data_IF_942873009528
#
_entry.id   IF_942873009528
#
_cell.length_a   1.000
_cell.length_b   1.000
_cell.length_c   1.000
_cell.angle_alpha   90.00
_cell.angle_beta   90.00
_cell.angle_gamma   90.00
#
_symmetry.space_group_name_H-M   'P 1'
#
loop_
_entity.id
_entity.type
_entity.pdbx_description
1 polymer ?
#
# COMPACT_ATOMS: atom_id res chain seq x y z
N UNK A 1 -23.24 2.40 51.89
CA UNK A 1 -23.23 1.18 50.80
C UNK A 1 -21.78 0.23 51.46
N UNK A 2 -21.47 -1.05 51.23
CA UNK A 2 -20.56 -1.68 52.09
C UNK A 2 -18.99 -1.23 51.35
N UNK A 3 -17.91 -0.95 51.80
CA UNK A 3 -16.52 -0.86 50.87
C UNK A 3 -16.49 -1.84 49.86
N UNK A 4 -17.01 -3.00 50.84
CA UNK A 4 -16.35 -4.01 49.58
C UNK A 4 -17.14 -4.49 48.69
N UNK A 5 -18.41 -3.51 48.86
CA UNK A 5 -19.39 -3.71 47.59
C UNK A 5 -19.01 -3.18 46.49
N UNK A 6 -18.44 -1.57 46.66
CA UNK A 6 -17.75 -0.59 46.20
C UNK A 6 -16.59 -1.36 45.05
N UNK A 7 -15.95 -2.14 45.84
CA UNK A 7 -14.85 -2.81 45.69
C UNK A 7 -15.07 -3.65 44.05
N UNK A 8 -16.24 -4.43 44.65
CA UNK A 8 -16.83 -5.46 43.67
C UNK A 8 -17.13 -5.24 42.29
N UNK A 9 -17.76 -3.95 42.07
CA UNK A 9 -18.27 -3.24 41.23
C UNK A 9 -17.95 -2.20 40.16
N UNK A 10 -16.32 -2.05 41.31
CA UNK A 10 -15.12 -1.07 40.54
C UNK A 10 -14.56 -2.13 39.63
N UNK A 11 -14.03 -3.84 39.69
CA UNK A 11 -13.62 -4.58 39.68
C UNK A 11 -14.61 -5.10 38.41
N UNK A 12 -15.70 -5.17 38.45
CA UNK A 12 -16.28 -5.78 37.53
C UNK A 12 -16.26 -4.83 36.44
N UNK A 13 -16.36 -3.48 36.71
CA UNK A 13 -16.07 -2.54 35.72
C UNK A 13 -15.12 -2.34 34.80
N UNK A 14 -13.84 -2.87 35.61
CA UNK A 14 -12.45 -2.78 35.50
C UNK A 14 -12.99 -3.85 34.28
N UNK A 15 -12.55 -5.18 34.56
CA UNK A 15 -13.03 -6.55 33.88
C UNK A 15 -13.64 -6.20 32.93
N UNK A 16 -14.80 -5.40 32.42
CA UNK A 16 -16.02 -5.42 31.35
C UNK A 16 -14.65 -4.48 30.15
N UNK A 17 -14.38 -3.00 31.01
CA UNK A 17 -13.43 -2.14 30.11
C UNK A 17 -12.31 -3.05 29.47
N UNK A 18 -11.80 -3.75 30.34
CA UNK A 18 -10.61 -5.03 29.51
C UNK A 18 -10.91 -5.79 28.30
N UNK A 19 -12.09 -6.46 28.79
CA UNK A 19 -12.67 -7.32 27.63
C UNK A 19 -13.18 -6.25 26.43
N UNK A 20 -13.48 -5.17 26.50
CA UNK A 20 -13.63 -4.21 25.68
C UNK A 20 -12.78 -3.97 24.74
N UNK A 21 -11.60 -3.66 25.48
CA UNK A 21 -10.17 -3.06 24.98
C UNK A 21 -9.71 -4.35 24.22
N UNK A 22 -9.78 -5.29 24.65
CA UNK A 22 -9.25 -6.23 24.05
C UNK A 22 -10.26 -6.43 22.41
N UNK A 23 -11.50 -7.28 22.97
CA UNK A 23 -12.24 -6.74 21.48
C UNK A 23 -12.13 -5.57 20.30
N UNK A 24 -11.42 -4.73 20.95
CA UNK A 24 -11.28 -3.47 19.92
C UNK A 24 -10.24 -3.90 19.48
N UNK A 25 -9.01 -4.30 20.23
CA UNK A 25 -7.43 -4.21 19.59
C UNK A 25 -7.90 -5.13 18.56
N UNK A 26 -8.58 -6.12 18.73
CA UNK A 26 -8.82 -7.71 17.73
C UNK A 26 -9.45 -6.99 16.43
N UNK A 27 -10.47 -6.29 16.53
CA UNK A 27 -11.09 -5.41 15.55
C UNK A 27 -10.22 -4.55 14.82
N UNK A 28 -9.49 -3.61 15.68
CA UNK A 28 -8.21 -3.31 15.20
C UNK A 28 -7.15 -3.60 13.63
N UNK A 29 -6.39 -5.24 14.23
CA UNK A 29 -5.47 -5.47 13.82
C UNK A 29 -6.41 -6.19 12.24
N UNK A 30 -7.60 -7.04 12.47
CA UNK A 30 -8.63 -7.55 11.51
C UNK A 30 -8.91 -6.55 10.53
N UNK A 31 -8.85 -5.23 10.60
CA UNK A 31 -9.26 -4.04 9.92
C UNK A 31 -7.72 -3.62 9.09
N UNK A 32 -6.83 -3.31 10.33
CA UNK A 32 -5.54 -3.37 9.54
C UNK A 32 -5.07 -4.07 8.24
N UNK A 33 -5.06 -5.76 8.63
CA UNK A 33 -4.95 -6.71 7.53
C UNK A 33 -5.22 -6.62 6.18
N UNK A 34 -6.73 -5.82 6.40
CA UNK A 34 -7.96 -6.11 5.51
C UNK A 34 -7.66 -5.24 4.36
N UNK A 35 -7.49 -3.84 5.40
CA UNK A 35 -7.05 -2.60 4.23
C UNK A 35 -5.53 -2.73 3.84
N UNK A 36 -4.29 -3.81 4.20
CA UNK A 36 -3.24 -3.65 3.43
C UNK A 36 -3.37 -5.18 3.11
N UNK A 37 -4.19 -5.81 2.86
CA UNK A 37 -4.44 -6.65 1.91
C UNK A 37 -5.25 -6.29 0.38
N UNK A 38 -6.19 -5.39 0.55
CA UNK A 38 -7.22 -4.32 -0.43
C UNK A 38 -5.91 -3.46 -1.25
N UNK A 39 -4.74 -2.83 -0.01
CA UNK A 39 -4.36 -2.00 -0.86
C UNK A 39 -2.81 -2.79 -1.84
N UNK A 40 -2.46 -3.85 -0.91
CA UNK A 40 -1.36 -4.53 -1.86
C UNK A 40 -1.84 -5.51 -3.25
N UNK A 41 -3.74 -5.94 -3.00
CA UNK A 41 -4.27 -6.36 -4.19
C UNK A 41 -4.06 -4.83 -5.14
N UNK A 42 -4.64 -3.87 -4.92
CA UNK A 42 -4.77 -2.52 -5.77
C UNK A 42 -3.58 -2.43 -6.46
N UNK A 43 -2.30 -3.03 -6.08
CA UNK A 43 -0.59 -2.81 -6.43
C UNK A 43 -0.11 -3.98 -7.26
N UNK A 44 -1.03 -4.96 -7.11
CA UNK A 44 -0.63 -6.36 -7.36
C UNK A 44 0.12 -6.44 -8.89
N UNK A 45 -0.56 -5.63 -9.89
CA UNK A 45 -0.91 -4.78 -11.09
C UNK A 45 0.20 -3.94 -11.48
N UNK A 46 0.83 -3.57 -10.20
CA UNK A 46 1.62 -2.11 -10.97
C UNK A 46 3.48 -2.31 -10.96
N UNK A 47 3.85 -2.00 -11.96
CA UNK A 47 5.20 -2.15 -12.09
C UNK A 47 5.87 -0.59 -12.08
N UNK A 48 7.16 -0.65 -11.09
CA UNK A 48 7.95 0.33 -10.38
C UNK A 48 9.29 -0.05 -12.02
N UNK A 49 9.68 0.84 -12.74
CA UNK A 49 10.61 0.91 -13.66
C UNK A 49 11.36 2.00 -12.86
N UNK A 50 12.47 1.79 -13.15
CA UNK A 50 13.86 2.73 -12.92
C UNK A 50 14.93 2.82 -13.93
N UNK A 51 15.40 4.13 -13.82
CA UNK A 51 16.62 3.91 -14.81
C UNK A 51 16.21 4.30 -15.96
N UNK A 52 14.63 5.00 -16.47
CA UNK A 52 14.30 5.53 -17.54
C UNK A 52 14.43 7.10 -17.53
N UNK A 53 15.11 7.38 -18.36
CA UNK A 53 15.30 8.44 -19.05
C UNK A 53 13.69 9.89 -18.37
N UNK A 54 14.57 11.05 -18.06
CA UNK A 54 12.96 12.15 -18.39
C UNK A 54 13.23 12.30 -19.61
N UNK A 55 12.32 12.47 -20.23
CA UNK A 55 11.66 13.11 -21.40
C UNK A 55 10.12 13.45 -21.12
N UNK A 56 10.13 14.96 -21.84
CA UNK A 56 8.82 16.07 -21.69
C UNK A 56 7.88 15.58 -22.61
N UNK A 57 6.60 15.46 -22.10
CA UNK A 57 5.77 15.29 -23.59
C UNK A 57 5.62 14.02 -23.84
N UNK A 58 6.17 13.15 -23.84
CA UNK A 58 6.11 11.42 -24.36
C UNK A 58 4.88 10.99 -24.04
N UNK A 59 4.12 9.85 -24.74
CA UNK A 59 3.15 9.17 -24.29
C UNK A 59 4.21 7.72 -23.24
N UNK A 60 4.02 7.79 -21.96
CA UNK A 60 4.84 6.89 -21.22
C UNK A 60 4.39 5.07 -21.53
N UNK A 61 3.29 5.63 -22.04
CA UNK A 61 2.23 4.50 -22.65
C UNK A 61 2.45 3.14 -23.58
N UNK A 62 3.23 4.22 -24.69
CA UNK A 62 3.61 3.83 -26.19
C UNK A 62 5.72 3.68 -25.53
N UNK A 63 6.21 4.44 -24.65
CA UNK A 63 7.29 3.80 -24.47
C UNK A 63 7.43 2.71 -23.87
N UNK A 64 6.73 2.44 -22.88
CA UNK A 64 6.66 1.42 -22.16
C UNK A 64 6.46 -0.02 -22.85
N UNK A 65 5.69 0.11 -23.69
CA UNK A 65 5.15 -0.87 -24.62
C UNK A 65 6.02 -1.47 -25.63
N UNK A 66 6.50 -0.44 -26.47
CA UNK A 66 7.65 -0.81 -27.15
C UNK A 66 9.23 -1.52 -26.50
N UNK A 67 9.70 -0.74 -25.68
CA UNK A 67 10.40 -1.26 -24.42
C UNK A 67 10.52 -2.47 -24.25
N UNK A 68 9.02 -2.54 -23.22
CA UNK A 68 8.97 -3.91 -22.54
C UNK A 68 8.75 -5.07 -23.91
N UNK A 69 8.27 -5.28 -24.97
CA UNK A 69 7.86 -6.22 -25.97
C UNK A 69 8.75 -6.43 -26.75
N UNK A 70 9.96 -5.71 -26.67
CA UNK A 70 11.27 -5.99 -27.06
C UNK A 70 12.16 -6.62 -26.05
N UNK A 71 12.26 -6.15 -24.98
CA UNK A 71 12.89 -6.42 -24.04
C UNK A 71 12.73 -8.50 -23.66
N UNK A 72 10.90 -8.35 -24.07
CA UNK A 72 10.79 -9.96 -23.68
C UNK A 72 10.44 -10.48 -24.75
N UNK A 73 10.44 -10.02 -26.31
CA UNK A 73 10.14 -10.55 -27.54
C UNK A 73 8.80 -10.79 -27.79
N UNK A 74 7.93 -9.80 -27.52
CA UNK A 74 6.46 -10.47 -27.46
C UNK A 74 6.25 -8.98 -28.71
N UNK A 75 5.05 -10.22 -29.79
CA UNK A 75 5.12 -9.80 -31.34
C UNK A 75 4.09 -8.77 -31.52
N UNK A 76 4.14 -8.13 -32.20
CA UNK A 76 3.55 -7.14 -32.85
C UNK A 76 2.11 -7.08 -32.69
N UNK A 77 1.52 -8.69 -33.05
CA UNK A 77 0.26 -8.67 -33.47
C UNK A 77 -0.34 -9.02 -31.86
N UNK A 78 0.42 -9.22 -30.58
CA UNK A 78 -0.34 -9.59 -29.31
C UNK A 78 0.60 -8.35 -28.36
N UNK A 79 0.74 -7.18 -28.08
CA UNK A 79 1.79 -6.40 -27.62
C UNK A 79 1.13 -6.40 -26.05
N UNK A 80 2.21 -5.93 -25.41
CA UNK A 80 1.74 -5.96 -23.75
C UNK A 80 0.62 -4.40 -23.35
N UNK A 81 -0.29 -4.61 -22.59
CA UNK A 81 -1.33 -3.15 -22.73
C UNK A 81 -0.99 -2.92 -21.25
N UNK A 82 -1.16 -1.70 -21.16
CA UNK A 82 -0.93 -1.12 -19.61
C UNK A 82 -2.45 0.05 -19.83
N UNK A 83 -2.89 -0.28 -18.59
CA UNK A 83 -4.27 0.79 -18.43
C UNK A 83 -3.75 2.49 -18.04
N UNK A 84 -2.29 2.30 -17.31
CA UNK A 84 -2.06 3.49 -17.15
C UNK A 84 -0.51 3.50 -16.62
N UNK A 85 0.16 4.67 -17.68
CA UNK A 85 1.73 4.65 -17.33
C UNK A 85 1.55 6.20 -16.71
N UNK A 86 2.57 6.30 -15.72
CA UNK A 86 2.84 7.80 -15.34
C UNK A 86 4.34 7.69 -14.68
N UNK A 87 4.71 9.12 -14.38
CA UNK A 87 5.88 8.97 -13.47
C UNK A 87 5.12 9.06 -11.87
N UNK A 88 6.03 8.48 -11.18
CA UNK A 88 5.79 8.86 -9.93
C UNK A 88 6.30 9.52 -9.41
N UNK A 89 5.47 10.68 -8.22
CA UNK A 89 5.49 11.68 -7.86
C UNK A 89 7.12 11.64 -6.83
N UNK A 90 7.95 12.68 -7.13
CA UNK A 90 9.09 12.63 -6.22
C UNK A 90 9.09 13.04 -5.00
N UNK A 91 9.61 12.50 -3.16
CA UNK A 91 9.54 12.95 -2.48
C UNK A 91 9.93 13.95 -2.65
N UNK A 92 9.35 15.64 -2.39
CA UNK A 92 10.13 17.11 -1.87
C UNK A 92 10.90 16.82 -0.95
N UNK A 93 12.02 17.40 -1.53
CA UNK A 93 13.13 17.67 -0.34
C UNK A 93 14.36 16.45 -0.67
N UNK A 94 14.41 15.42 -0.95
CA UNK A 94 15.21 14.20 -1.19
C UNK A 94 16.06 14.63 -2.31
N UNK A 95 17.40 14.45 -2.34
CA UNK A 95 18.45 14.48 -3.32
C UNK A 95 18.40 13.42 -4.56
N UNK A 96 18.79 13.31 -6.00
CA UNK A 96 18.32 12.90 -6.74
C UNK A 96 19.20 11.54 -6.68
N UNK A 97 20.02 11.34 -5.78
CA UNK A 97 20.50 10.43 -5.64
C UNK A 97 20.54 9.27 -4.22
N UNK A 98 19.40 9.90 -3.67
CA UNK A 98 19.09 9.11 -2.51
C UNK A 98 17.74 8.20 -2.72
N UNK A 99 17.17 8.20 -3.90
CA UNK A 99 15.97 7.48 -4.07
C UNK A 99 16.37 6.12 -4.76
N UNK A 100 17.49 5.89 -5.31
CA UNK A 100 18.56 4.72 -5.66
C UNK A 100 17.88 3.47 -5.12
N UNK A 101 17.56 3.06 -3.53
CA UNK A 101 17.21 2.24 -2.91
C UNK A 101 15.88 2.06 -2.22
N UNK A 102 15.01 1.48 -2.61
CA UNK A 102 13.65 1.15 -1.91
C UNK A 102 12.88 0.32 -3.03
#
# INVERSE_FOLDING_TARGET
>A
MDLEEERGVLQAQITNISSTIDSHLLHFAATQRHIDDLDNRGRRNNLRIRGLPETQGEDLTLVLTELLNLILGVPSYNPIIFDRAHRSLRPRGLSPEALRIS
#
